data_IF_391202189811
#
_entry.id   IF_391202189811
#
_cell.length_a   1.000
_cell.length_b   1.000
_cell.length_c   1.000
_cell.angle_alpha   90.00
_cell.angle_beta   90.00
_cell.angle_gamma   90.00
#
_symmetry.space_group_name_H-M   'P 1'
#
loop_
_entity.id
_entity.type
_entity.pdbx_description
1 polymer ?
#
# COMPACT_ATOMS: atom_id res chain seq x y z
N UNK A 1 8.59 0.73 -5.27
CA UNK A 1 7.71 -0.29 -6.20
C UNK A 1 6.37 0.44 -5.90
N UNK A 2 5.03 0.33 -6.72
CA UNK A 2 4.09 1.03 -6.58
C UNK A 2 3.12 -0.10 -6.14
N UNK A 3 2.96 0.04 -4.65
CA UNK A 3 1.59 -1.02 -4.41
C UNK A 3 0.60 -0.47 -4.60
N UNK A 4 -0.34 -1.09 -5.57
CA UNK A 4 -1.66 -1.25 -5.28
C UNK A 4 -2.33 -2.34 -4.11
N UNK A 5 -3.40 -1.56 -3.32
CA UNK A 5 -4.30 -2.87 -2.61
C UNK A 5 -5.67 -2.90 -2.62
N UNK A 6 -6.25 -3.51 -2.58
CA UNK A 6 -7.74 -4.04 -2.45
C UNK A 6 -8.36 -3.63 -1.59
N UNK A 7 -7.67 -2.84 -0.40
CA UNK A 7 -8.59 -2.55 1.08
C UNK A 7 -7.76 -1.91 1.76
N UNK A 8 -8.50 -0.61 2.39
CA UNK A 8 -8.36 -0.18 3.25
C UNK A 8 -8.49 -0.19 4.51
N UNK A 9 -9.04 -1.37 4.88
CA UNK A 9 -9.62 -2.08 6.12
C UNK A 9 -8.92 -3.41 6.09
N UNK A 10 -8.37 -3.28 7.19
CA UNK A 10 -8.13 -5.08 7.53
C UNK A 10 -9.20 -6.27 7.88
N UNK A 11 -9.32 -6.97 8.39
CA UNK A 11 -10.17 -8.47 8.23
C UNK A 11 -10.90 -8.28 9.49
N UNK A 12 -10.45 -7.23 10.59
CA UNK A 12 -11.63 -6.94 11.66
C UNK A 12 -12.14 -5.64 11.06
N UNK A 13 -12.05 -4.71 10.55
CA UNK A 13 -12.68 -3.82 9.62
C UNK A 13 -12.03 -2.24 10.52
N UNK A 14 -10.50 -2.42 10.85
CA UNK A 14 -10.12 -1.25 10.94
C UNK A 14 -9.35 -0.25 10.37
N UNK A 15 -9.07 0.43 9.81
CA UNK A 15 -8.32 1.27 9.19
C UNK A 15 -7.02 0.95 9.19
N UNK A 16 -6.12 0.18 7.88
CA UNK A 16 -4.84 -0.19 7.69
C UNK A 16 -4.19 1.43 7.96
N UNK A 17 -3.40 1.99 8.75
CA UNK A 17 -2.18 3.04 8.68
C UNK A 17 -1.04 2.90 7.41
N UNK A 18 -1.16 3.69 7.11
CA UNK A 18 0.16 4.07 5.68
C UNK A 18 -0.91 3.99 4.38
N UNK A 19 -1.92 3.26 4.59
CA UNK A 19 -2.87 3.08 3.12
C UNK A 19 -3.78 4.31 2.53
N UNK A 20 -3.98 4.68 1.65
CA UNK A 20 -4.69 5.92 1.18
C UNK A 20 -5.63 5.52 -0.14
N UNK A 21 -6.51 6.20 -0.12
CA UNK A 21 -7.55 6.02 -1.61
C UNK A 21 -6.42 7.41 -2.54
N UNK A 22 -6.75 6.97 -3.83
CA UNK A 22 -5.87 7.76 -4.83
C UNK A 22 -7.09 7.86 -5.57
N UNK A 23 -7.83 8.92 -6.12
CA UNK A 23 -8.99 9.02 -7.04
C UNK A 23 -7.98 9.91 -8.43
N UNK A 24 -8.04 9.68 -9.43
CA UNK A 24 -7.85 10.53 -10.74
C UNK A 24 -9.08 10.59 -11.46
N UNK A 25 -9.65 11.35 -12.06
CA UNK A 25 -10.48 11.80 -12.96
C UNK A 25 -10.15 11.30 -14.61
N UNK A 26 -11.07 10.94 -14.96
CA UNK A 26 -10.30 10.70 -16.43
C UNK A 26 -10.00 11.86 -16.95
N UNK A 27 -10.98 12.99 -16.82
CA UNK A 27 -10.54 14.52 -17.72
C UNK A 27 -8.88 15.18 -16.98
N UNK A 28 -8.63 14.12 -16.09
CA UNK A 28 -6.95 14.22 -15.43
C UNK A 28 -5.94 13.82 -15.64
N UNK A 29 -6.17 12.36 -17.04
CA UNK A 29 -5.12 11.72 -17.10
C UNK A 29 -4.91 12.46 -18.83
N UNK A 30 -3.57 12.81 -18.72
CA UNK A 30 -3.53 13.45 -20.13
C UNK A 30 -3.17 11.67 -21.20
N UNK A 31 -3.06 12.14 -22.30
CA UNK A 31 -2.71 10.65 -23.23
C UNK A 31 -1.52 10.04 -23.08
N UNK A 32 -0.49 10.61 -22.67
CA UNK A 32 1.21 10.03 -21.77
C UNK A 32 1.01 9.41 -20.54
N UNK A 33 -0.63 9.24 -20.03
CA UNK A 33 -0.98 8.80 -18.72
C UNK A 33 0.00 9.78 -17.30
N UNK A 34 0.15 11.08 -17.85
CA UNK A 34 0.22 12.15 -16.57
C UNK A 34 -0.77 12.71 -16.36
N UNK A 35 -0.76 12.67 -14.63
CA UNK A 35 -1.77 13.16 -13.84
C UNK A 35 -1.58 14.50 -13.45
N UNK A 36 -2.59 15.17 -13.93
CA UNK A 36 -2.18 17.04 -13.77
C UNK A 36 -3.32 16.70 -12.43
N UNK A 37 -4.58 16.10 -12.17
CA UNK A 37 -4.82 16.53 -10.67
C UNK A 37 -5.51 15.26 -9.90
N UNK A 38 -5.44 14.68 -8.46
CA UNK A 38 -6.09 14.05 -8.07
C UNK A 38 -6.53 14.23 -6.69
N UNK A 39 -7.33 13.07 -6.11
CA UNK A 39 -7.65 13.44 -5.42
C UNK A 39 -7.92 12.48 -4.27
N UNK A 40 -7.00 12.32 -2.64
CA UNK A 40 -6.83 11.59 -1.87
C UNK A 40 -7.24 11.49 -0.42
N UNK A 41 -6.96 10.12 -0.07
CA UNK A 41 -7.62 10.45 1.81
C UNK A 41 -8.91 9.54 1.65
N UNK A 42 -9.09 9.09 2.94
CA UNK A 42 -10.12 7.96 3.58
C UNK A 42 -11.62 8.48 2.79
N UNK A 43 -11.87 9.38 3.24
CA UNK A 43 -13.00 10.14 2.78
C UNK A 43 -13.21 10.72 1.40
N UNK A 44 -12.24 10.47 0.45
CA UNK A 44 -12.83 11.38 -1.06
C UNK A 44 -14.02 10.88 -1.35
N UNK A 45 -15.09 11.75 -1.82
CA UNK A 45 -16.10 11.70 -2.47
C UNK A 45 -16.25 11.52 -3.85
N UNK A 46 -16.49 10.62 -4.69
CA UNK A 46 -16.29 10.65 -6.30
C UNK A 46 -17.73 10.56 -6.58
N UNK A 47 -17.65 11.96 -7.25
CA UNK A 47 -19.28 12.30 -8.30
C UNK A 47 -18.48 12.52 -9.39
N UNK A 48 -17.55 11.96 -10.12
CA UNK A 48 -17.06 11.88 -11.46
C UNK A 48 -16.35 10.68 -11.70
N UNK A 49 -16.64 10.46 -13.21
CA UNK A 49 -15.76 9.06 -13.70
C UNK A 49 -14.13 9.21 -13.68
N UNK A 50 -13.81 8.01 -13.19
CA UNK A 50 -11.89 8.12 -13.49
C UNK A 50 -11.87 6.98 -12.94
N UNK A 51 -10.65 6.56 -12.16
CA UNK A 51 -9.35 5.46 -11.43
C UNK A 51 -9.56 5.77 -10.21
N UNK A 52 -9.95 5.10 -9.26
CA UNK A 52 -9.74 4.89 -7.81
C UNK A 52 -8.74 3.52 -7.27
N UNK A 53 -7.65 3.91 -6.92
CA UNK A 53 -6.65 3.17 -6.07
C UNK A 53 -6.81 3.36 -5.00
N UNK A 54 -6.27 2.34 -4.45
CA UNK A 54 -5.56 2.27 -2.69
C UNK A 54 -4.26 2.08 -2.96
N UNK A 55 -3.69 3.09 -2.47
CA UNK A 55 -2.06 3.03 -2.38
C UNK A 55 -1.35 3.39 -1.33
N UNK A 56 -0.22 3.28 -1.20
CA UNK A 56 0.79 4.05 0.12
C UNK A 56 0.48 5.66 0.53
N UNK A 57 -0.12 5.64 1.60
CA UNK A 57 0.24 7.51 1.63
C UNK A 57 1.17 8.26 1.60
N UNK A 58 2.77 7.81 1.68
CA UNK A 58 3.66 8.52 0.77
C UNK A 58 3.86 8.84 -0.10
N UNK A 59 2.98 8.18 -1.18
CA UNK A 59 2.75 8.14 -3.08
C UNK A 59 2.42 9.21 -2.78
N UNK A 60 1.30 10.06 -1.95
CA UNK A 60 0.85 11.20 -2.75
C UNK A 60 1.88 12.21 -3.20
N UNK A 61 3.07 12.53 -1.72
CA UNK A 61 3.36 13.23 -2.13
C UNK A 61 4.57 13.34 -3.21
N UNK A 62 4.91 12.09 -3.91
CA UNK A 62 5.73 11.72 -5.08
C UNK A 62 4.82 10.97 -6.57
N UNK A 63 2.96 12.08 -6.27
CA UNK A 63 2.84 11.38 -7.30
C UNK A 63 3.01 11.97 -8.89
N UNK A 64 4.02 12.80 -8.65
CA UNK A 64 5.05 13.71 -9.80
C UNK A 64 5.24 12.41 -11.05
N UNK A 65 6.06 11.59 -10.40
CA UNK A 65 7.19 10.60 -10.21
C UNK A 65 6.11 9.29 -10.84
N UNK A 66 4.85 8.72 -10.75
CA UNK A 66 3.77 8.28 -11.40
C UNK A 66 3.15 8.80 -12.45
N UNK A 67 2.66 7.59 -13.53
CA UNK A 67 1.78 7.60 -14.39
C UNK A 67 0.89 6.58 -14.26
N UNK A 68 -0.25 7.17 -15.14
CA UNK A 68 -1.10 5.86 -15.64
C UNK A 68 -1.21 5.15 -16.39
N UNK A 69 -0.82 3.86 -16.74
CA UNK A 69 -0.73 2.91 -17.87
C UNK A 69 -2.13 1.88 -17.75
N UNK A 70 -3.12 2.71 -18.71
CA UNK A 70 -4.71 1.66 -18.49
C UNK A 70 -5.41 1.79 -17.19
N UNK A 71 -5.26 0.64 -16.36
CA UNK A 71 -6.01 0.38 -15.40
C UNK A 71 -4.95 0.59 -14.01
N UNK A 72 -3.68 0.88 -14.35
CA UNK A 72 -2.41 0.38 -13.18
C UNK A 72 -1.69 1.87 -13.29
N UNK A 73 -1.08 2.03 -11.90
CA UNK A 73 -0.22 3.19 -11.89
C UNK A 73 1.12 2.23 -11.90
N UNK A 74 2.10 3.24 -12.73
CA UNK A 74 3.76 2.85 -13.07
C UNK A 74 4.51 4.29 -12.59
N UNK A 75 5.92 3.49 -12.66
CA UNK A 75 6.39 4.56 -12.14
C UNK A 75 7.17 5.14 -13.70
N UNK A 76 7.42 6.48 -13.54
CA UNK A 76 8.43 7.05 -14.75
C UNK A 76 9.03 6.30 -15.25
N UNK A 77 10.02 6.58 -16.26
CA UNK A 77 11.26 6.02 -16.29
C UNK A 77 12.66 6.48 -15.63
N UNK A 78 13.14 5.46 -14.87
CA UNK A 78 14.32 5.56 -14.10
C UNK A 78 13.84 7.19 -12.67
N UNK A 79 12.82 6.79 -12.50
CA UNK A 79 12.25 7.07 -11.24
C UNK A 79 12.29 6.19 -10.02
N UNK A 80 12.71 6.31 -9.06
CA UNK A 80 12.29 5.36 -7.73
C UNK A 80 11.58 6.43 -6.31
N UNK A 81 10.63 5.95 -6.11
CA UNK A 81 9.70 6.17 -4.70
C UNK A 81 10.79 6.05 -3.76
N UNK A 82 10.49 7.44 -2.74
CA UNK A 82 11.64 7.66 -1.46
C UNK A 82 10.49 7.06 -0.44
N UNK A 83 10.32 5.66 0.06
CA UNK A 83 9.40 4.78 0.59
C UNK A 83 10.66 5.44 1.98
N UNK A 84 9.07 6.06 2.68
CA UNK A 84 9.44 6.53 4.06
C UNK A 84 10.38 5.07 5.31
N UNK A 85 10.92 5.21 5.85
CA UNK A 85 11.90 4.23 6.32
C UNK A 85 10.60 3.90 7.61
N UNK A 86 10.68 2.01 7.36
CA UNK A 86 10.03 1.25 8.09
C UNK A 86 10.05 2.03 9.78
N UNK A 87 8.58 2.29 10.19
CA UNK A 87 8.36 2.81 11.70
C UNK A 87 8.54 1.39 12.74
N UNK A 88 9.47 1.65 13.52
CA UNK A 88 9.42 0.96 14.88
C UNK A 88 8.75 -0.17 14.80
N UNK A 89 7.61 0.09 14.82
CA UNK A 89 6.52 -0.78 15.05
C UNK A 89 6.06 -2.30 13.97
N UNK A 90 6.57 -1.54 12.55
CA UNK A 90 6.71 -2.77 11.43
C UNK A 90 7.88 -3.53 11.77
N UNK A 91 9.17 -3.08 12.34
CA UNK A 91 10.02 -4.04 12.87
C UNK A 91 9.94 -4.72 13.95
N UNK A 92 9.23 -3.78 15.27
CA UNK A 92 8.81 -4.72 16.17
C UNK A 92 8.36 -5.99 15.56
N UNK A 93 6.86 -5.85 14.65
CA UNK A 93 6.03 -6.81 14.40
C UNK A 93 6.80 -7.80 13.62
N UNK A 94 7.63 -7.48 12.93
CA UNK A 94 8.37 -8.50 12.19
C UNK A 94 9.09 -9.67 13.15
N UNK A 95 9.72 -8.46 14.37
CA UNK A 95 10.25 -9.22 15.59
C UNK A 95 9.29 -10.41 16.37
N UNK A 96 8.40 -9.91 16.57
CA UNK A 96 7.34 -10.30 17.40
C UNK A 96 6.67 -11.98 16.50
N UNK A 97 6.86 -11.65 15.12
CA UNK A 97 6.84 -12.68 14.44
C UNK A 97 7.65 -13.83 14.44
N UNK A 98 8.68 -13.34 13.96
CA UNK A 98 9.71 -14.44 14.62
C UNK A 98 9.94 -15.15 15.70
N UNK A 99 9.64 -14.40 16.77
CA UNK A 99 9.12 -14.82 18.11
C UNK A 99 8.09 -16.31 18.04
N UNK A 100 7.41 -15.76 17.78
CA UNK A 100 6.07 -16.48 17.53
C UNK A 100 6.31 -17.92 16.77
N UNK A 101 6.85 -18.28 16.09
CA UNK A 101 7.03 -19.07 14.93
C UNK A 101 8.53 -20.00 15.33
N UNK A 102 9.52 -19.63 16.24
CA UNK A 102 10.62 -20.11 16.91
C UNK A 102 9.42 -20.81 18.40
N UNK A 103 8.50 -20.84 19.00
CA UNK A 103 7.57 -20.94 19.59
C UNK A 103 7.04 -22.11 19.19
N UNK A 104 6.43 -21.57 18.25
CA UNK A 104 5.86 -23.20 17.84
C UNK A 104 6.55 -24.25 16.95
N UNK A 105 7.44 -23.76 16.33
CA UNK A 105 8.63 -24.84 16.33
C UNK A 105 9.15 -25.54 17.42
N UNK A 106 9.51 -24.75 18.72
CA UNK A 106 9.82 -25.78 20.35
C UNK A 106 8.80 -26.51 20.61
N UNK A 107 7.63 -25.94 20.33
CA UNK A 107 6.19 -26.64 20.61
C UNK A 107 6.35 -28.01 20.03
N UNK A 108 6.47 -27.99 18.54
CA UNK A 108 6.31 -28.86 17.62
C UNK A 108 7.30 -29.77 18.17
N UNK A 109 8.82 -29.44 18.57
CA UNK A 109 9.69 -30.64 18.94
C UNK A 109 9.79 -31.56 20.27
N UNK A 110 8.37 -30.43 21.23
CA UNK A 110 8.41 -31.15 22.38
C UNK A 110 7.33 -32.36 22.31
N UNK A 111 6.38 -32.26 21.57
CA UNK A 111 5.66 -33.11 21.63
C UNK A 111 6.14 -34.18 20.57
N UNK A 112 6.79 -33.94 19.37
CA UNK A 112 7.36 -35.27 18.71
C UNK A 112 8.78 -36.05 19.58
N UNK A 113 8.61 -36.06 20.74
CA UNK A 113 9.74 -36.26 22.23
C UNK A 113 8.92 -37.05 22.88
N UNK A 114 7.65 -37.16 23.08
CA UNK A 114 6.76 -37.44 24.06
C UNK A 114 5.99 -38.83 23.61
N UNK A 115 6.43 -39.35 22.82
CA UNK A 115 5.63 -40.77 22.41
C UNK A 115 6.38 -41.56 22.15
#
# INVERSE_FOLDING_TARGET
>A
MVNLYDSLVDANGFEIKGRTRLFIAASDIQSDGTINTFKAGSSTIIDVSGLLFIVDDYLIEQIDKVRVDGRTLKLKDGQVLDEPPKSDTQLQMEELQRQMLALQQQQALESETTN
#
